data_IF_766819066266
#
_entry.id   IF_766819066266
#
_cell.length_a   1.000
_cell.length_b   1.000
_cell.length_c   1.000
_cell.angle_alpha   90.00
_cell.angle_beta   90.00
_cell.angle_gamma   90.00
#
_symmetry.space_group_name_H-M   'P 1'
#
loop_
_entity.id
_entity.type
_entity.pdbx_description
1 polymer ?
#
# COMPACT_ATOMS: atom_id res chain seq x y z
N UNK A 1 3.64 -2.04 -17.53
CA UNK A 1 2.76 -0.17 -17.02
C UNK A 1 3.18 0.69 -18.00
N UNK A 2 4.86 0.61 -18.19
CA UNK A 2 5.37 1.46 -19.04
C UNK A 2 5.05 1.36 -20.32
N UNK A 3 5.55 0.09 -20.72
CA UNK A 3 4.99 0.25 -22.38
C UNK A 3 3.51 0.00 -22.78
N UNK A 4 2.37 -0.03 -21.98
CA UNK A 4 1.30 0.24 -21.88
C UNK A 4 0.87 1.59 -22.31
N UNK A 5 1.65 2.09 -21.57
CA UNK A 5 1.11 4.19 -21.86
C UNK A 5 1.95 4.27 -23.27
N UNK A 6 3.03 3.89 -23.81
CA UNK A 6 3.80 4.68 -24.81
C UNK A 6 3.11 3.87 -26.19
N UNK A 7 2.34 2.90 -25.98
CA UNK A 7 1.62 2.15 -27.36
C UNK A 7 0.49 2.94 -27.31
N UNK A 8 -0.36 3.56 -26.03
CA UNK A 8 -1.44 4.98 -26.09
C UNK A 8 -1.12 6.11 -27.10
N UNK A 9 -0.56 6.01 -28.47
CA UNK A 9 -0.26 7.69 -28.88
C UNK A 9 -1.66 8.51 -28.70
N UNK A 10 -1.06 9.22 -27.93
CA UNK A 10 -1.52 10.99 -27.59
C UNK A 10 -3.33 10.58 -27.32
N UNK A 11 -3.65 9.77 -26.78
CA UNK A 11 -5.48 10.00 -26.38
C UNK A 11 -5.66 10.82 -25.72
N UNK A 12 -5.91 11.95 -25.84
CA UNK A 12 -6.54 13.78 -25.12
C UNK A 12 -6.85 13.53 -23.76
N UNK A 13 -5.42 13.11 -23.23
CA UNK A 13 -5.05 13.15 -22.08
C UNK A 13 -5.14 14.93 -21.90
N UNK A 14 -6.08 15.57 -21.33
CA UNK A 14 -6.01 17.02 -20.89
C UNK A 14 -4.30 17.41 -20.22
N UNK A 15 -3.93 18.37 -20.78
CA UNK A 15 -3.07 19.41 -19.67
C UNK A 15 -3.32 19.09 -17.99
N UNK A 16 -3.17 17.77 -17.67
CA UNK A 16 -3.30 18.00 -16.09
C UNK A 16 -1.72 17.95 -15.76
N UNK A 17 -1.65 19.11 -14.61
CA UNK A 17 -0.40 19.33 -13.53
C UNK A 17 -0.16 18.26 -12.90
N UNK A 18 -0.24 16.79 -13.68
CA UNK A 18 0.61 15.61 -12.77
C UNK A 18 1.81 16.29 -12.07
N UNK A 19 1.29 15.57 -10.94
CA UNK A 19 2.65 15.39 -9.56
C UNK A 19 3.44 14.85 -10.39
N UNK A 20 4.59 15.63 -11.09
CA UNK A 20 5.71 14.67 -11.11
C UNK A 20 6.27 14.81 -9.90
N UNK A 21 5.88 13.22 -9.07
CA UNK A 21 6.72 12.99 -7.77
C UNK A 21 8.37 13.30 -7.98
N UNK A 22 8.28 14.63 -7.09
CA UNK A 22 9.75 15.15 -6.77
C UNK A 22 10.73 13.51 -7.37
N UNK A 23 11.67 14.25 -8.03
CA UNK A 23 12.66 13.80 -8.57
C UNK A 23 13.90 13.73 -7.41
N UNK A 24 13.43 14.26 -6.00
CA UNK A 24 14.77 14.71 -5.24
C UNK A 24 13.60 13.59 -4.00
N UNK A 25 14.39 12.97 -2.82
CA UNK A 25 14.15 12.72 -1.32
C UNK A 25 14.81 12.91 -0.41
N UNK A 26 14.69 13.63 -0.01
CA UNK A 26 15.21 14.01 1.72
C UNK A 26 14.75 13.33 2.90
N UNK A 27 15.48 12.66 3.56
CA UNK A 27 15.08 11.92 4.88
C UNK A 27 13.83 10.40 4.80
N UNK A 28 13.97 9.88 3.39
CA UNK A 28 12.50 9.47 3.35
C UNK A 28 13.21 7.45 3.50
N UNK A 29 12.49 7.50 4.62
CA UNK A 29 12.38 5.65 4.52
C UNK A 29 11.54 4.92 3.48
N UNK A 30 12.81 4.11 3.20
CA UNK A 30 12.52 3.23 1.92
C UNK A 30 12.16 1.86 2.34
N UNK A 31 11.55 0.86 1.80
CA UNK A 31 11.47 -0.55 1.86
C UNK A 31 12.52 -0.98 0.95
N UNK A 32 13.58 -2.04 1.18
CA UNK A 32 15.02 -2.39 0.71
C UNK A 32 14.28 -2.53 -1.01
N UNK A 33 13.25 -3.59 -0.57
CA UNK A 33 12.95 -3.86 -2.60
C UNK A 33 12.79 -2.86 -3.49
N UNK A 34 11.92 -2.06 -3.12
CA UNK A 34 11.58 -0.65 -3.39
C UNK A 34 13.10 0.12 -3.97
N UNK A 35 14.12 0.65 -2.97
CA UNK A 35 15.23 0.88 -3.30
C UNK A 35 16.22 0.70 -4.33
N UNK A 36 16.34 -1.17 -4.41
CA UNK A 36 17.03 -1.98 -5.18
C UNK A 36 16.24 -1.33 -6.66
N UNK A 37 14.92 -1.10 -6.64
CA UNK A 37 14.00 -1.04 -8.00
C UNK A 37 14.84 0.30 -8.38
N UNK A 38 14.82 1.60 -7.35
CA UNK A 38 15.05 2.62 -7.65
C UNK A 38 16.76 2.86 -8.21
N UNK A 39 17.24 2.22 -7.83
CA UNK A 39 18.98 2.39 -8.12
C UNK A 39 19.22 1.91 -9.55
N UNK A 40 18.46 0.34 -9.55
CA UNK A 40 18.91 0.20 -10.89
C UNK A 40 17.55 0.78 -12.11
N UNK A 41 17.37 2.13 -12.02
CA UNK A 41 16.34 2.88 -12.62
C UNK A 41 16.88 4.34 -12.63
N UNK A 42 18.59 4.41 -11.56
CA UNK A 42 19.47 5.92 -11.89
C UNK A 42 18.87 6.76 -10.29
N UNK A 43 18.33 6.41 -9.99
CA UNK A 43 18.52 6.59 -8.22
C UNK A 43 19.82 6.84 -7.97
N UNK A 44 20.12 8.04 -7.33
CA UNK A 44 22.07 7.92 -6.28
C UNK A 44 21.05 8.51 -5.57
N UNK A 45 21.89 7.32 -4.33
CA UNK A 45 21.80 7.44 -2.89
C UNK A 45 22.82 8.88 -2.92
N UNK A 46 22.22 10.18 -1.96
CA UNK A 46 24.06 10.55 -1.49
C UNK A 46 23.85 10.49 -0.35
N UNK A 47 23.70 10.05 0.66
CA UNK A 47 23.58 10.02 2.20
C UNK A 47 22.32 9.47 2.63
N UNK A 48 22.93 8.30 3.60
CA UNK A 48 22.54 7.64 4.27
C UNK A 48 22.13 8.05 6.37
N UNK A 49 21.68 7.53 6.34
CA UNK A 49 20.98 8.00 8.14
C UNK A 49 20.95 6.38 8.97
N UNK A 50 19.46 5.92 8.60
CA UNK A 50 19.89 4.44 9.90
C UNK A 50 19.02 3.45 8.54
N UNK A 51 19.65 2.20 8.94
CA UNK A 51 19.23 1.30 8.62
C UNK A 51 18.25 -0.04 9.31
N UNK A 52 16.73 -0.22 9.32
CA UNK A 52 15.64 -0.89 9.90
C UNK A 52 15.60 -2.23 9.52
N UNK A 53 16.03 -3.32 10.42
CA UNK A 53 16.04 -4.55 9.80
C UNK A 53 14.81 -4.88 9.91
N UNK A 54 13.82 -5.35 9.31
CA UNK A 54 12.50 -5.57 8.83
C UNK A 54 12.52 -7.14 9.80
N UNK A 55 12.19 -7.62 11.19
CA UNK A 55 11.69 -8.80 11.41
C UNK A 55 10.53 -9.84 10.27
N UNK A 56 10.23 -11.00 10.41
CA UNK A 56 9.33 -11.35 9.24
C UNK A 56 8.66 -12.34 10.51
N UNK A 57 7.93 -11.79 11.18
CA UNK A 57 6.68 -12.11 12.32
C UNK A 57 5.52 -11.63 11.69
N UNK A 58 4.53 -12.77 11.48
CA UNK A 58 3.15 -12.87 10.90
C UNK A 58 2.25 -12.72 11.94
N UNK A 59 2.08 -11.55 12.81
CA UNK A 59 1.54 -11.74 14.00
C UNK A 59 0.39 -11.34 13.91
N UNK A 60 -0.01 -10.90 12.07
CA UNK A 60 -1.62 -10.83 11.49
C UNK A 60 -2.08 -11.97 10.63
N UNK A 61 -1.37 -13.10 11.10
CA UNK A 61 -1.54 -13.96 9.84
C UNK A 61 -2.78 -14.50 10.50
N UNK A 62 -3.40 -15.18 11.52
CA UNK A 62 -4.89 -15.55 12.28
C UNK A 62 -6.10 -14.88 11.69
N UNK A 63 -5.67 -13.07 11.79
CA UNK A 63 -6.63 -11.94 11.23
C UNK A 63 -6.82 -12.45 9.55
N UNK A 64 -5.88 -11.97 9.14
CA UNK A 64 -5.80 -12.48 7.40
C UNK A 64 -6.16 -13.93 6.96
N UNK A 65 -5.80 -14.88 7.71
CA UNK A 65 -6.50 -16.12 7.36
C UNK A 65 -8.27 -16.07 7.47
N UNK A 66 -8.52 -15.39 8.92
CA UNK A 66 -10.08 -15.43 8.58
C UNK A 66 -10.69 -14.37 7.28
N UNK A 67 -10.41 -13.71 7.33
CA UNK A 67 -10.47 -12.53 6.18
C UNK A 67 -10.61 -13.24 5.24
N UNK A 68 -9.63 -13.70 4.38
CA UNK A 68 -9.44 -15.03 3.32
C UNK A 68 -10.05 -16.05 3.22
N UNK A 69 -10.64 -16.65 4.65
CA UNK A 69 -11.17 -17.72 4.68
C UNK A 69 -12.87 -17.56 4.28
N UNK A 70 -13.04 -16.50 5.09
CA UNK A 70 -14.36 -15.82 5.11
C UNK A 70 -14.87 -15.43 3.67
N UNK A 71 -14.14 -14.82 2.50
CA UNK A 71 -14.17 -14.79 1.19
C UNK A 71 -14.36 -16.14 0.38
N UNK A 72 -13.74 -17.09 0.63
CA UNK A 72 -13.81 -18.47 -0.42
C UNK A 72 -15.11 -19.03 0.18
N UNK A 73 -15.32 -18.87 1.50
CA UNK A 73 -16.90 -19.52 1.51
C UNK A 73 -17.69 -18.97 1.12
N UNK A 74 -17.64 -17.50 0.74
CA UNK A 74 -18.97 -16.64 -0.01
C UNK A 74 -18.31 -16.82 -1.56
N UNK A 75 -17.56 -17.06 -2.60
CA UNK A 75 -17.39 -17.62 -3.56
C UNK A 75 -17.99 -18.96 -3.68
N UNK A 76 -17.83 -19.61 -2.92
CA UNK A 76 -18.13 -21.35 -2.77
C UNK A 76 -20.01 -21.27 -2.87
N UNK A 77 -20.65 -20.43 -1.67
CA UNK A 77 -21.74 -20.56 -1.18
C UNK A 77 -22.32 -19.39 -0.80
N UNK A 78 -23.32 -19.07 -2.15
CA UNK A 78 -24.01 -17.09 -2.46
C UNK A 78 -24.56 -16.52 -1.86
N UNK A 79 -25.28 -17.66 -0.12
CA UNK A 79 -25.56 -17.51 0.82
C UNK A 79 -25.06 -16.63 1.61
N UNK A 80 -23.36 -16.97 1.51
CA UNK A 80 -22.47 -16.22 2.70
C UNK A 80 -21.73 -14.73 1.73
N UNK A 81 -22.54 -14.62 0.91
CA UNK A 81 -22.04 -13.32 -0.13
C UNK A 81 -21.32 -12.00 1.07
N UNK A 82 -22.91 -11.53 1.18
CA UNK A 82 -22.74 -10.63 2.70
C UNK A 82 -21.55 -10.60 3.33
N UNK A 83 -21.54 -11.83 3.53
CA UNK A 83 -20.36 -12.02 5.00
C UNK A 83 -19.21 -11.75 4.57
N UNK A 84 -19.04 -12.54 3.42
CA UNK A 84 -17.96 -12.20 2.58
C UNK A 84 -17.19 -10.50 1.91
N UNK A 85 -18.18 -10.15 1.57
CA UNK A 85 -17.60 -8.16 1.12
C UNK A 85 -17.89 -7.55 2.17
N UNK A 86 -18.24 -8.37 3.93
CA UNK A 86 -18.26 -7.60 4.98
C UNK A 86 -16.74 -7.61 5.60
N UNK A 87 -15.97 -8.94 5.60
CA UNK A 87 -14.67 -9.13 6.04
C UNK A 87 -13.88 -8.42 4.95
N UNK A 88 -14.04 -8.33 3.64
CA UNK A 88 -13.09 -8.02 2.65
C UNK A 88 -13.01 -6.66 3.24
N UNK A 89 -14.64 -5.72 3.94
CA UNK A 89 -14.01 -4.41 4.04
C UNK A 89 -13.49 -3.89 5.23
N UNK A 90 -13.49 -5.37 6.22
CA UNK A 90 -12.74 -5.11 7.58
C UNK A 90 -11.33 -5.59 7.38
N UNK A 91 -11.14 -6.48 6.37
CA UNK A 91 -9.53 -6.31 6.22
C UNK A 91 -8.76 -5.36 5.58
N UNK A 92 -9.35 -4.63 4.55
CA UNK A 92 -8.89 -3.31 3.65
C UNK A 92 -9.18 -2.06 4.33
N UNK A 93 -10.35 -2.03 5.67
CA UNK A 93 -9.91 -1.02 6.46
C UNK A 93 -8.97 -1.12 7.58
N UNK A 94 -8.37 -2.26 8.00
CA UNK A 94 -7.84 -2.37 8.89
C UNK A 94 -6.58 -1.99 8.98
N UNK A 95 -5.65 -2.56 7.37
CA UNK A 95 -4.49 -1.51 7.09
C UNK A 95 -4.45 0.25 7.13
N UNK A 96 -5.89 0.25 6.39
CA UNK A 96 -6.01 2.35 6.57
C UNK A 96 -5.79 2.75 7.92
N UNK A 97 -6.40 1.66 9.08
CA UNK A 97 -6.26 2.17 10.17
C UNK A 97 -5.19 2.19 11.06
N UNK A 98 -4.28 1.08 10.89
CA UNK A 98 -2.89 1.02 10.99
C UNK A 98 -1.98 2.27 10.54
N UNK A 99 -2.11 2.46 8.99
CA UNK A 99 -1.68 3.86 8.70
C UNK A 99 -2.28 5.06 9.25
N UNK A 100 -3.11 5.42 9.80
CA UNK A 100 -3.65 6.38 10.10
C UNK A 100 -2.95 7.64 11.04
N UNK A 101 -3.08 8.76 10.50
CA UNK A 101 -2.15 9.96 10.71
C UNK A 101 -2.98 10.32 12.32
N UNK A 102 -2.65 10.00 13.56
CA UNK A 102 -3.27 10.33 14.45
C UNK A 102 -3.52 11.87 15.10
N UNK A 103 -2.23 12.53 14.45
CA UNK A 103 -2.11 14.13 14.84
C UNK A 103 -3.32 14.88 14.36
N UNK A 104 -4.03 14.43 13.60
CA UNK A 104 -5.32 15.34 12.82
C UNK A 104 -6.16 14.85 13.76
N UNK A 105 -6.34 14.16 14.83
CA UNK A 105 -7.67 14.02 15.78
C UNK A 105 -7.88 14.98 16.25
N UNK A 106 -9.43 14.98 16.37
CA UNK A 106 -9.74 15.94 17.86
C UNK A 106 -9.59 15.87 19.05
N UNK A 107 -9.87 14.36 19.51
CA UNK A 107 -9.64 13.60 20.51
C UNK A 107 -8.61 12.20 20.12
N UNK A 108 -7.63 12.39 20.99
CA UNK A 108 -6.79 11.05 21.00
C UNK A 108 -7.00 10.56 21.90
N UNK A 109 -7.48 9.45 22.32
CA UNK A 109 -7.24 8.73 23.66
C UNK A 109 -6.02 7.42 23.25
N UNK A 110 -4.70 7.42 24.11
CA UNK A 110 -3.81 6.77 24.20
C UNK A 110 -4.27 5.41 25.08
N UNK A 111 -5.08 4.07 24.88
CA UNK A 111 -4.77 3.08 25.73
C UNK A 111 -3.70 3.15 26.53
#
# INVERSE_FOLDING_TARGET
>A
MFDYNKERKQTRAKPARKLIGSYFGQKILIYASLLKWYIAHGMEITKTYCFIKANSHKEFAPFMEAVSDARHEGDTDKSKAMIAEMMKQVGNSAFGRSGMDMSKHKEIKYE
#
